data_IF_740423569633
#
_entry.id   IF_740423569633
#
_cell.length_a   1.000
_cell.length_b   1.000
_cell.length_c   1.000
_cell.angle_alpha   90.00
_cell.angle_beta   90.00
_cell.angle_gamma   90.00
#
_symmetry.space_group_name_H-M   'P 1'
#
loop_
_entity.id
_entity.type
_entity.pdbx_description
1 polymer ?
#
# COMPACT_ATOMS: atom_id res chain seq x y z
N UNK A 1 -5.51 -10.43 -7.36
CA UNK A 1 -4.14 -9.58 -8.03
C UNK A 1 -4.84 -8.89 -9.17
N UNK A 2 -4.31 -7.45 -9.02
CA UNK A 2 -5.09 -6.78 -10.74
C UNK A 2 -3.67 -6.47 -11.30
N UNK A 3 -3.90 -6.07 -12.51
CA UNK A 3 -2.60 -5.22 -13.62
C UNK A 3 -3.22 -4.99 -14.26
N UNK A 4 -3.04 -3.18 -14.55
CA UNK A 4 -3.60 -2.80 -15.45
C UNK A 4 -2.76 -1.13 -15.74
N UNK A 5 -2.69 -0.54 -14.19
CA UNK A 5 -2.25 0.78 -14.20
C UNK A 5 -0.87 0.71 -13.58
N UNK A 6 -0.63 2.08 -12.80
CA UNK A 6 0.91 2.27 -11.66
C UNK A 6 0.28 1.31 -10.76
N UNK A 7 1.30 0.75 -10.02
CA UNK A 7 1.14 -0.33 -9.20
C UNK A 7 0.76 -0.08 -7.74
N UNK A 8 0.81 1.63 -7.81
CA UNK A 8 -0.05 1.90 -6.62
C UNK A 8 -1.50 2.30 -6.94
N UNK A 9 -2.05 2.61 -8.14
CA UNK A 9 -3.67 2.32 -8.62
C UNK A 9 -4.00 1.14 -8.45
N UNK A 10 -3.58 0.31 -8.79
CA UNK A 10 -3.85 -1.66 -8.87
C UNK A 10 -3.58 -2.00 -7.58
N UNK A 11 -2.82 -1.70 -6.63
CA UNK A 11 -2.82 -1.71 -5.00
C UNK A 11 -4.38 -1.44 -5.02
N UNK A 12 -4.48 -0.22 -4.91
CA UNK A 12 -6.07 0.42 -4.54
C UNK A 12 -7.30 0.10 -4.79
N UNK A 13 -7.08 -0.42 -6.50
CA UNK A 13 -8.14 -0.95 -6.68
C UNK A 13 -8.49 -2.86 -6.47
N UNK A 14 -7.30 -3.37 -6.09
CA UNK A 14 -7.26 -4.95 -5.03
C UNK A 14 -7.51 -4.39 -3.78
N UNK A 15 -7.13 -3.75 -3.26
CA UNK A 15 -7.99 -3.38 -1.76
C UNK A 15 -9.01 -3.45 -1.61
N UNK A 16 -10.05 -2.42 -2.61
CA UNK A 16 -11.35 -2.09 -2.42
C UNK A 16 -12.03 -3.51 -2.54
N UNK A 17 -11.77 -4.02 -3.90
CA UNK A 17 -12.30 -5.52 -4.30
C UNK A 17 -12.25 -6.50 -3.06
N UNK A 18 -11.00 -6.24 -2.55
CA UNK A 18 -11.10 -7.47 -0.97
C UNK A 18 -12.06 -7.02 -0.42
N UNK A 19 -11.68 -5.72 0.20
CA UNK A 19 -12.96 -5.57 1.82
C UNK A 19 -14.23 -5.39 1.03
N UNK A 20 -14.73 -4.98 -0.13
CA UNK A 20 -15.93 -5.67 -0.67
C UNK A 20 -16.82 -7.03 -0.46
N UNK A 21 -15.70 -7.77 -0.68
CA UNK A 21 -15.27 -9.31 -1.14
C UNK A 21 -15.42 -9.63 0.50
N UNK A 22 -15.10 -9.12 1.54
CA UNK A 22 -14.15 -9.29 2.93
C UNK A 22 -13.33 -10.37 3.05
N UNK A 23 -12.47 -10.31 2.33
CA UNK A 23 -11.26 -10.52 1.90
C UNK A 23 -9.80 -10.15 1.79
N UNK A 24 -10.03 -9.08 2.87
CA UNK A 24 -9.19 -8.38 2.83
C UNK A 24 -8.25 -8.43 4.40
N UNK A 25 -8.40 -9.56 4.70
CA UNK A 25 -8.05 -9.92 6.05
C UNK A 25 -6.65 -10.50 6.32
N UNK A 26 -5.57 -9.80 6.72
CA UNK A 26 -4.22 -10.25 6.68
C UNK A 26 -3.78 -10.30 8.37
N UNK A 27 -3.59 -11.27 8.63
CA UNK A 27 -3.00 -11.67 9.87
C UNK A 27 -1.92 -11.29 9.99
N UNK A 28 -0.88 -10.50 10.56
CA UNK A 28 0.55 -10.24 10.70
C UNK A 28 1.16 -9.10 9.71
N UNK A 29 -0.05 -8.46 8.90
CA UNK A 29 0.33 -7.54 8.17
C UNK A 29 1.89 -6.45 8.69
N UNK A 30 2.51 -6.32 7.44
CA UNK A 30 3.52 -5.49 7.68
C UNK A 30 3.39 -3.83 7.43
N UNK A 31 2.35 -3.59 6.99
CA UNK A 31 1.96 -1.63 7.12
C UNK A 31 1.63 -0.91 8.48
N UNK A 32 2.25 -1.54 9.25
CA UNK A 32 2.51 -0.86 10.46
C UNK A 32 0.50 -0.54 11.14
N UNK A 33 -0.05 -0.01 9.96
CA UNK A 33 -1.38 0.53 10.08
C UNK A 33 -2.35 -0.64 10.73
N UNK A 34 -3.10 -0.31 11.86
CA UNK A 34 -3.78 -2.13 12.59
C UNK A 34 -5.06 -1.66 11.68
N UNK A 35 -5.61 -0.69 11.17
CA UNK A 35 -6.78 -0.68 10.72
C UNK A 35 -6.81 -1.23 8.80
N UNK A 36 -5.44 -1.35 8.52
CA UNK A 36 -5.29 -1.47 7.36
C UNK A 36 -3.68 -2.63 6.70
N UNK A 37 -3.78 -3.47 7.36
CA UNK A 37 -2.77 -3.98 8.35
C UNK A 37 -1.54 -4.03 6.84
N UNK A 38 -2.07 -4.67 5.85
CA UNK A 38 -1.00 -5.06 4.71
C UNK A 38 -1.21 -4.06 3.33
N UNK A 39 -1.88 -2.25 3.75
CA UNK A 39 -1.58 -1.56 2.98
C UNK A 39 -0.55 -1.31 2.40
N UNK A 40 -0.24 -0.39 1.25
CA UNK A 40 1.13 0.19 0.89
C UNK A 40 1.90 1.10 1.90
N UNK A 41 2.83 1.11 1.88
CA UNK A 41 4.04 2.12 2.55
C UNK A 41 4.50 2.85 1.91
N UNK A 42 4.32 4.02 1.94
CA UNK A 42 5.14 4.85 1.28
C UNK A 42 6.78 5.81 2.22
N UNK A 43 7.15 4.96 2.66
CA UNK A 43 8.59 5.38 3.88
C UNK A 43 9.90 5.56 3.48
N UNK A 44 9.83 5.15 1.72
CA UNK A 44 10.98 4.92 1.35
C UNK A 44 11.84 6.44 1.18
N UNK A 45 12.97 6.47 1.85
CA UNK A 45 13.80 8.30 1.62
C UNK A 45 15.29 7.82 0.70
N UNK A 46 15.32 9.09 0.18
CA UNK A 46 16.29 8.93 -0.91
C UNK A 46 17.66 8.65 -0.11
N UNK A 47 18.49 7.88 -0.66
CA UNK A 47 19.98 7.56 -0.34
C UNK A 47 20.80 7.16 -1.14
N UNK A 48 22.03 8.42 -1.00
CA UNK A 48 22.86 8.54 -2.18
C UNK A 48 23.56 6.83 -2.49
N UNK A 49 23.91 6.19 -4.09
CA UNK A 49 24.02 5.24 -4.52
C UNK A 49 23.07 4.26 -4.48
N UNK A 50 21.38 4.58 -4.16
CA UNK A 50 20.31 3.76 -4.13
C UNK A 50 19.84 5.01 -4.76
N UNK A 51 18.74 3.82 -6.34
CA UNK A 51 17.50 4.53 -6.02
C UNK A 51 16.50 3.61 -6.10
N UNK A 52 15.04 3.62 -5.55
CA UNK A 52 14.91 5.24 -5.03
C UNK A 52 15.41 5.18 -3.54
N UNK A 53 16.23 4.81 -3.18
CA UNK A 53 16.16 4.90 -1.55
C UNK A 53 16.00 3.72 -0.68
N UNK A 54 15.86 3.81 0.59
CA UNK A 54 15.46 2.84 1.53
C UNK A 54 14.70 3.25 1.98
N UNK A 55 13.60 2.13 2.69
CA UNK A 55 12.34 1.77 3.32
C UNK A 55 12.75 2.18 4.66
N UNK A 56 12.06 2.87 5.45
CA UNK A 56 12.66 2.60 7.20
C UNK A 56 12.08 1.39 7.91
N UNK A 57 11.02 1.21 7.57
CA UNK A 57 10.10 -0.57 7.98
C UNK A 57 10.88 -1.79 7.32
N UNK A 58 11.75 -1.11 6.01
CA UNK A 58 12.51 -2.51 5.56
C UNK A 58 11.35 -2.91 4.33
N UNK A 59 9.97 -2.26 4.28
CA UNK A 59 9.27 -2.93 3.13
C UNK A 59 8.31 -1.83 3.32
N UNK A 60 9.10 -1.23 1.91
CA UNK A 60 7.99 0.14 1.03
C UNK A 60 8.15 0.25 -0.23
N UNK A 61 7.40 1.25 -1.11
CA UNK A 61 6.65 1.15 -2.25
C UNK A 61 7.09 2.11 -2.69
N UNK A 62 7.59 2.75 -3.54
CA UNK A 62 7.79 4.13 -4.52
C UNK A 62 6.23 4.81 -4.78
N UNK A 63 6.54 6.23 -4.29
CA UNK A 63 5.43 6.84 -5.16
C UNK A 63 4.73 6.73 -6.04
N UNK A 64 4.11 6.48 -6.68
CA UNK A 64 3.33 6.41 -8.06
C UNK A 64 3.13 7.70 -8.69
N UNK A 65 1.70 8.26 -7.84
CA UNK A 65 1.32 10.01 -8.32
C UNK A 65 0.88 10.37 -6.94
N UNK A 66 0.70 11.51 -6.66
CA UNK A 66 0.08 12.43 -5.21
C UNK A 66 -1.43 11.56 -5.83
N UNK A 67 -2.10 11.46 -6.01
CA UNK A 67 -3.39 10.91 -6.24
C UNK A 67 -3.63 9.38 -5.89
N UNK A 68 -2.76 8.82 -6.23
CA UNK A 68 -3.01 7.00 -5.52
C UNK A 68 -2.50 6.91 -4.07
N UNK A 69 -1.32 8.02 -4.20
CA UNK A 69 -0.92 7.91 -2.62
C UNK A 69 -2.21 8.29 -1.67
N UNK A 70 -2.53 9.74 -2.07
CA UNK A 70 -3.64 10.35 -1.41
C UNK A 70 -5.23 8.84 -1.00
N UNK A 71 -5.08 8.36 -2.20
CA UNK A 71 -6.82 7.23 -2.09
C UNK A 71 -5.97 6.15 -1.27
N UNK A 72 -4.82 5.69 -0.84
CA UNK A 72 -3.81 4.42 -0.34
C UNK A 72 -4.50 4.97 1.29
N UNK A 73 -4.02 6.03 1.83
CA UNK A 73 -4.13 6.65 2.75
C UNK A 73 -5.50 6.51 3.70
N UNK A 74 -6.73 6.81 2.38
CA UNK A 74 -7.85 6.98 2.49
C UNK A 74 -8.94 5.84 2.45
N UNK A 75 -8.31 4.32 2.33
CA UNK A 75 -8.74 3.41 1.74
C UNK A 75 -9.67 2.83 3.39
N UNK A 76 -10.61 1.85 3.04
CA UNK A 76 -11.77 1.38 3.98
C UNK A 76 -10.88 0.72 5.30
N UNK A 77 -10.85 0.27 6.66
CA UNK A 77 -10.46 -0.19 7.38
C UNK A 77 -11.08 -1.97 6.98
N UNK A 78 -10.27 -3.08 7.67
CA UNK A 78 -10.41 -4.37 6.88
C UNK A 78 -11.96 -4.68 7.62
N UNK A 79 -12.58 -5.57 6.72
CA UNK A 79 -14.32 -5.56 7.17
C UNK A 79 -14.34 -6.77 8.10
N UNK A 80 -13.68 -6.50 9.40
CA UNK A 80 -14.50 -7.04 10.40
C UNK A 80 -13.54 -8.22 10.81
#
# INVERSE_FOLDING_TARGET
GVSGDSSCADHNIAWRTRNDLGLDHVPAGVSGDRARPDNIVYDITPQAGQQEGVSASGWGHPKCSSAATALAENLPATSR
#
